data_IF_898502476506
#
_entry.id   IF_898502476506
#
_cell.length_a   1.000
_cell.length_b   1.000
_cell.length_c   1.000
_cell.angle_alpha   90.00
_cell.angle_beta   90.00
_cell.angle_gamma   90.00
#
_symmetry.space_group_name_H-M   'P 1'
#
loop_
_entity.id
_entity.type
_entity.pdbx_description
1 polymer ?
#
# COMPACT_ATOMS: atom_id res chain seq x y z
N UNK A 1 6.84 -8.20 24.38
CA UNK A 1 6.18 -7.93 22.75
C UNK A 1 5.45 -6.85 22.27
N UNK A 2 6.09 -5.24 23.09
CA UNK A 2 4.82 -4.54 23.04
C UNK A 2 5.05 -4.23 21.32
N UNK A 3 4.51 -4.22 20.22
CA UNK A 3 4.53 -3.27 19.26
C UNK A 3 5.79 -3.05 18.49
N UNK A 4 6.32 -4.17 17.52
CA UNK A 4 7.30 -3.66 16.79
C UNK A 4 7.17 -2.68 15.73
N UNK A 5 7.18 -1.84 15.71
CA UNK A 5 8.26 -1.01 16.58
C UNK A 5 7.73 0.07 17.01
N UNK A 6 7.45 0.58 18.21
CA UNK A 6 7.13 2.20 18.75
C UNK A 6 5.58 2.50 18.84
N UNK A 7 4.87 1.58 18.64
CA UNK A 7 2.85 1.86 18.64
C UNK A 7 2.36 1.60 17.32
N UNK A 8 0.49 1.15 17.25
CA UNK A 8 0.00 1.28 16.16
C UNK A 8 0.52 2.07 15.28
N UNK A 9 1.03 3.38 15.69
CA UNK A 9 1.07 4.58 14.43
C UNK A 9 2.13 4.32 13.76
N UNK A 10 3.08 3.86 14.52
CA UNK A 10 4.79 3.91 14.36
C UNK A 10 4.76 2.51 13.05
N UNK A 11 4.03 1.45 13.25
CA UNK A 11 3.75 0.28 12.72
C UNK A 11 2.61 0.82 11.14
N UNK A 12 1.97 1.31 11.56
CA UNK A 12 0.61 2.03 10.24
C UNK A 12 1.76 2.77 9.70
N UNK A 13 2.39 3.38 9.88
CA UNK A 13 3.63 4.80 9.15
C UNK A 13 4.75 3.81 8.12
N UNK A 14 5.23 2.75 8.64
CA UNK A 14 5.85 2.33 8.45
C UNK A 14 5.56 1.68 7.30
N UNK A 15 4.49 0.26 7.77
CA UNK A 15 3.59 -0.31 6.35
C UNK A 15 3.25 0.62 5.09
N UNK A 16 2.47 1.68 5.06
CA UNK A 16 1.67 2.94 4.84
C UNK A 16 3.05 3.50 3.35
N UNK A 17 4.42 3.69 3.98
CA UNK A 17 5.48 4.30 3.35
C UNK A 17 6.45 3.42 2.63
N UNK A 18 7.16 2.59 3.75
CA UNK A 18 8.11 1.55 3.34
C UNK A 18 7.64 0.74 2.61
N UNK A 19 6.56 -0.03 3.21
CA UNK A 19 5.81 -1.41 2.36
C UNK A 19 5.47 -1.01 1.31
N UNK A 20 4.89 0.21 1.29
CA UNK A 20 4.87 0.44 -0.38
C UNK A 20 5.83 0.51 -1.37
N UNK A 21 6.77 1.58 -1.12
CA UNK A 21 8.18 1.79 -1.55
C UNK A 21 8.40 0.82 -2.23
N UNK A 22 8.69 -0.69 -1.12
CA UNK A 22 9.27 -1.94 -1.57
C UNK A 22 8.61 -2.37 -2.44
N UNK A 23 7.49 -2.68 -2.06
CA UNK A 23 6.41 -2.97 -3.17
C UNK A 23 6.32 -2.69 -4.48
N UNK A 24 6.04 -1.25 -4.77
CA UNK A 24 6.46 -0.66 -5.96
C UNK A 24 7.61 -1.03 -6.87
N UNK A 25 8.16 -1.05 -6.19
CA UNK A 25 10.09 -1.22 -6.58
C UNK A 25 10.38 -2.85 -6.99
N UNK A 26 9.62 -3.82 -6.21
CA UNK A 26 9.54 -5.01 -6.78
C UNK A 26 9.13 -5.54 -7.70
N UNK A 27 7.64 -4.56 -8.21
CA UNK A 27 6.76 -4.66 -9.00
C UNK A 27 8.06 -3.86 -10.21
N UNK A 28 8.57 -2.85 -10.21
CA UNK A 28 8.90 -2.03 -11.21
C UNK A 28 10.20 -2.82 -11.62
N UNK A 29 10.98 -3.79 -11.13
CA UNK A 29 12.19 -5.20 -11.16
C UNK A 29 11.16 -6.29 -11.99
N UNK A 30 10.26 -6.87 -11.53
CA UNK A 30 9.89 -7.84 -11.74
C UNK A 30 9.04 -8.36 -13.11
N UNK A 31 7.98 -7.42 -12.96
CA UNK A 31 7.14 -7.42 -13.90
C UNK A 31 7.16 -6.81 -15.53
N UNK A 32 8.00 -6.82 -16.21
CA UNK A 32 7.83 -5.78 -17.35
C UNK A 32 7.20 -6.50 -18.43
N UNK A 33 7.11 -7.90 -18.16
CA UNK A 33 6.06 -8.50 -19.30
C UNK A 33 5.14 -7.68 -19.31
N UNK A 34 4.19 -7.29 -18.17
CA UNK A 34 3.07 -7.21 -17.84
C UNK A 34 3.03 -5.74 -18.36
N UNK A 35 3.41 -5.00 -18.27
CA UNK A 35 3.36 -3.43 -18.33
C UNK A 35 3.16 -3.78 -20.01
N UNK A 36 4.10 -4.62 -21.32
CA UNK A 36 3.86 -4.77 -22.37
C UNK A 36 1.79 -5.15 -22.54
N UNK A 37 1.66 -6.00 -21.80
CA UNK A 37 0.33 -6.36 -21.49
C UNK A 37 -0.53 -5.07 -21.46
N UNK A 38 -0.76 -4.53 -20.58
CA UNK A 38 -1.43 -3.58 -20.27
C UNK A 38 -1.43 -2.30 -21.50
N UNK A 39 -0.21 -2.13 -21.83
CA UNK A 39 0.20 -0.98 -22.50
C UNK A 39 -0.61 -1.76 -24.19
N UNK A 40 -0.22 -3.06 -24.41
CA UNK A 40 -1.46 -3.70 -25.65
C UNK A 40 -3.16 -3.22 -25.58
N UNK A 41 -3.33 -2.95 -24.05
CA UNK A 41 -5.03 -3.13 -24.34
C UNK A 41 -4.89 -1.60 -23.46
N UNK A 42 -4.09 -0.61 -24.33
CA UNK A 42 -4.59 0.57 -24.26
C UNK A 42 -4.62 1.27 -22.68
N UNK A 43 -3.66 0.76 -21.84
CA UNK A 43 -3.43 1.45 -20.68
C UNK A 43 -1.99 1.43 -20.34
N UNK A 44 -2.25 2.69 -19.78
CA UNK A 44 -0.48 3.15 -20.05
C UNK A 44 0.35 2.92 -18.56
N UNK A 45 1.31 2.36 -18.27
CA UNK A 45 2.50 2.35 -17.14
C UNK A 45 2.22 3.59 -16.13
N UNK A 46 1.67 5.01 -16.71
CA UNK A 46 1.54 6.07 -15.53
C UNK A 46 -0.21 5.72 -15.10
N UNK A 47 -1.05 5.31 -16.01
CA UNK A 47 -2.41 5.04 -15.22
C UNK A 47 -1.86 4.13 -14.06
N UNK A 48 -1.15 2.89 -14.62
CA UNK A 48 -0.91 1.88 -12.99
C UNK A 48 0.28 1.91 -12.21
N UNK A 49 0.43 3.29 -11.93
CA UNK A 49 1.37 3.59 -11.43
C UNK A 49 0.46 4.46 -10.14
N UNK A 50 -0.70 5.62 -10.54
CA UNK A 50 -1.33 6.38 -10.21
C UNK A 50 -2.56 5.49 -9.64
N UNK A 51 -3.23 4.34 -10.05
CA UNK A 51 -3.77 3.68 -9.27
C UNK A 51 -3.39 2.55 -8.41
N UNK A 52 -2.18 1.94 -8.70
CA UNK A 52 -1.60 1.97 -7.32
C UNK A 52 -1.38 2.61 -6.09
N UNK A 53 -0.60 3.90 -6.20
CA UNK A 53 -1.23 4.88 -5.23
C UNK A 53 -2.26 4.78 -5.03
N UNK A 54 -3.10 5.36 -5.63
CA UNK A 54 -4.49 5.53 -5.05
C UNK A 54 -5.36 4.02 -4.45
N UNK A 55 -5.15 2.66 -4.70
CA UNK A 55 -5.33 1.51 -3.91
C UNK A 55 -4.99 1.44 -2.47
N UNK A 56 -3.27 2.08 -2.56
CA UNK A 56 -2.74 1.92 -1.39
C UNK A 56 -3.16 3.06 0.12
N UNK A 57 -3.86 4.32 -0.48
CA UNK A 57 -4.13 5.11 0.17
C UNK A 57 -5.43 4.48 0.39
N UNK A 58 -6.15 4.53 -0.12
CA UNK A 58 -7.32 3.73 0.06
C UNK A 58 -7.43 2.49 1.37
N UNK A 59 -6.56 1.28 0.81
CA UNK A 59 -6.25 0.67 2.08
C UNK A 59 -5.67 1.13 3.37
N UNK A 60 -4.36 2.51 3.20
CA UNK A 60 -4.52 2.97 4.26
C UNK A 60 -5.39 3.54 5.37
N UNK A 61 -6.50 3.99 4.60
CA UNK A 61 -7.42 4.76 5.66
C UNK A 61 -8.50 3.78 5.86
N UNK A 62 -8.70 2.78 4.84
CA UNK A 62 -9.35 1.63 5.88
C UNK A 62 -8.59 0.55 6.96
N UNK A 63 -7.44 0.47 7.09
CA UNK A 63 -6.59 -0.17 8.25
C UNK A 63 -6.89 0.77 9.12
N UNK A 64 -6.64 1.99 9.09
CA UNK A 64 -6.65 3.28 9.91
C UNK A 64 -8.18 3.31 10.71
N UNK A 65 -8.96 3.30 9.72
CA UNK A 65 -10.37 3.11 10.15
C UNK A 65 -11.08 1.94 10.65
N UNK A 66 -10.17 0.58 10.77
CA UNK A 66 -10.36 -0.52 11.50
C UNK A 66 -9.75 -0.31 12.87
N UNK A 67 -8.85 0.08 12.75
CA UNK A 67 -7.65 -0.06 14.06
C UNK A 67 -8.09 1.22 14.94
N UNK A 68 -8.86 2.01 14.59
CA UNK A 68 -9.52 3.11 15.19
C UNK A 68 -10.98 2.72 15.81
N UNK A 69 -12.10 1.64 15.23
CA UNK A 69 -12.77 0.90 15.09
C UNK A 69 -12.88 -0.03 16.72
N UNK A 70 -11.75 -0.87 16.49
CA UNK A 70 -11.11 -1.84 17.51
C UNK A 70 -10.83 -1.48 18.67
N UNK A 71 -10.13 -0.16 18.80
CA UNK A 71 -9.70 0.03 20.16
C UNK A 71 -11.25 1.42 20.59
N UNK A 72 -12.13 1.69 19.89
CA UNK A 72 -13.41 1.96 20.44
C UNK A 72 -13.80 1.24 20.83
N UNK A 73 -14.41 -0.39 20.45
CA UNK A 73 -14.58 -1.16 21.24
C UNK A 73 -14.26 -2.09 22.47
N UNK A 74 -12.93 -1.92 22.27
CA UNK A 74 -11.88 -2.45 23.75
C UNK A 74 -11.08 -2.03 24.66
N UNK A 75 -11.29 -0.45 24.32
CA UNK A 75 -11.35 0.37 25.68
C UNK A 75 -12.75 0.70 26.15
#
# INVERSE_FOLDING_TARGET
MPLLFFGADAFISVFLTIGFLASFLSKEVSHNSNYIFFYNNGISKIQLWVWTYLMNAFFGIFITLLINLIFYYFE
#
